data_IF_449581640593
#
_entry.id   IF_449581640593
#
_cell.length_a   1.000
_cell.length_b   1.000
_cell.length_c   1.000
_cell.angle_alpha   90.00
_cell.angle_beta   90.00
_cell.angle_gamma   90.00
#
_symmetry.space_group_name_H-M   'P 1'
#
loop_
_entity.id
_entity.type
_entity.pdbx_description
1 polymer ?
#
# COMPACT_ATOMS: atom_id res chain seq x y z
N UNK A 1 -17.50 -9.39 9.02
CA UNK A 1 -16.85 -8.41 9.98
C UNK A 1 -16.73 -6.87 9.44
N UNK A 2 -17.41 -5.54 9.90
CA UNK A 2 -16.74 -4.34 9.09
C UNK A 2 -15.51 -3.95 9.23
N UNK A 3 -15.47 -3.83 7.57
CA UNK A 3 -14.17 -3.30 7.22
C UNK A 3 -13.50 -2.38 7.37
N UNK A 4 -13.85 -1.30 8.07
CA UNK A 4 -14.23 0.39 8.71
C UNK A 4 -14.05 0.67 9.69
N UNK A 5 -14.18 1.58 10.43
CA UNK A 5 -13.89 2.56 11.21
C UNK A 5 -14.99 3.21 11.82
N UNK A 6 -15.82 3.87 12.52
CA UNK A 6 -16.69 4.62 12.96
C UNK A 6 -15.89 5.73 13.50
N UNK A 7 -16.79 7.39 13.08
CA UNK A 7 -16.04 8.52 13.62
C UNK A 7 -15.45 7.93 14.80
N UNK A 8 -16.24 7.91 15.74
CA UNK A 8 -16.12 7.44 16.86
C UNK A 8 -15.24 6.97 17.36
N UNK A 9 -15.46 5.26 16.86
CA UNK A 9 -13.79 4.35 17.21
C UNK A 9 -12.69 5.05 16.39
N UNK A 10 -12.40 6.13 15.47
CA UNK A 10 -11.03 6.45 15.45
C UNK A 10 -10.59 7.14 16.32
N UNK A 11 -11.70 8.94 16.87
CA UNK A 11 -10.79 9.09 18.07
C UNK A 11 -10.56 8.17 18.99
N UNK A 12 -10.66 7.31 19.47
CA UNK A 12 -10.26 6.29 20.57
C UNK A 12 -8.94 5.53 20.22
N UNK A 13 -8.77 5.10 18.91
CA UNK A 13 -7.74 4.76 18.22
C UNK A 13 -6.22 5.49 17.83
N UNK A 14 -6.92 6.80 17.30
CA UNK A 14 -5.71 7.95 17.22
C UNK A 14 -4.19 7.51 17.97
N UNK A 15 -5.02 8.28 19.06
CA UNK A 15 -4.01 8.74 20.76
C UNK A 15 -2.54 6.88 20.36
N UNK A 16 -3.88 5.71 20.64
CA UNK A 16 -3.01 4.58 20.51
C UNK A 16 -2.21 4.31 19.03
N UNK A 17 -2.41 4.71 17.64
CA UNK A 17 -1.21 4.55 16.73
C UNK A 17 -0.26 5.88 17.21
N UNK A 18 -0.65 6.58 17.36
CA UNK A 18 0.63 7.86 17.22
C UNK A 18 1.82 6.97 18.15
N UNK A 19 0.59 6.54 19.37
CA UNK A 19 1.73 6.11 20.36
C UNK A 19 2.81 4.93 20.28
N UNK A 20 1.82 4.03 19.07
CA UNK A 20 2.80 2.90 18.66
C UNK A 20 4.23 3.40 17.76
N UNK A 21 3.58 4.27 16.96
CA UNK A 21 4.37 5.27 16.01
C UNK A 21 6.02 5.46 16.88
N UNK A 22 5.46 6.34 18.08
CA UNK A 22 6.40 6.99 18.54
C UNK A 22 7.17 5.87 19.53
N UNK A 23 7.15 4.66 20.06
CA UNK A 23 7.50 3.48 20.65
C UNK A 23 8.38 3.13 19.42
N UNK A 24 8.10 2.64 18.31
CA UNK A 24 8.78 2.32 16.94
C UNK A 24 10.08 3.29 16.58
N UNK A 25 9.39 4.43 16.67
CA UNK A 25 10.75 5.32 16.66
C UNK A 25 12.05 5.34 17.81
N UNK A 26 11.71 5.01 18.87
CA UNK A 26 12.68 4.82 19.99
C UNK A 26 13.33 3.69 20.39
N UNK A 27 13.04 2.66 19.39
CA UNK A 27 13.37 1.40 19.04
C UNK A 27 14.67 1.56 19.04
N UNK A 28 15.69 0.18 20.22
CA UNK A 28 16.92 0.41 19.97
C UNK A 28 17.19 -0.42 18.34
N UNK A 29 16.07 -1.51 17.83
CA UNK A 29 16.38 -1.82 16.23
C UNK A 29 16.99 -0.90 15.41
N UNK A 30 17.48 -0.69 14.22
CA UNK A 30 17.08 0.27 13.69
C UNK A 30 16.29 0.36 12.47
N UNK A 31 15.98 -0.84 12.37
CA UNK A 31 14.52 -1.28 11.37
C UNK A 31 13.25 -0.76 11.91
N UNK A 32 13.06 -1.23 13.16
CA UNK A 32 11.96 -0.60 13.64
C UNK A 32 11.82 0.86 13.70
N UNK A 33 13.06 1.58 13.92
CA UNK A 33 13.14 3.68 13.44
C UNK A 33 12.66 3.55 12.58
N UNK A 34 13.10 2.92 11.34
CA UNK A 34 12.77 3.21 9.85
C UNK A 34 11.38 2.87 9.86
N UNK A 35 11.52 1.90 10.05
CA UNK A 35 9.57 1.65 10.11
C UNK A 35 8.60 2.54 10.83
N UNK A 36 8.67 3.26 12.43
CA UNK A 36 8.19 4.31 12.66
C UNK A 36 7.95 5.54 12.01
N UNK A 37 9.37 5.41 11.13
CA UNK A 37 9.49 7.30 10.71
C UNK A 37 8.81 6.90 9.01
N UNK A 38 8.70 5.71 8.36
CA UNK A 38 7.60 5.47 7.58
C UNK A 38 6.78 5.70 8.24
N UNK A 39 6.01 5.15 8.72
CA UNK A 39 4.27 5.08 9.23
C UNK A 39 4.04 6.57 9.50
N UNK A 40 5.08 7.36 10.48
CA UNK A 40 4.75 8.69 10.96
C UNK A 40 4.56 9.32 9.72
N UNK A 41 5.46 9.30 8.27
CA UNK A 41 5.21 9.81 7.36
C UNK A 41 3.96 9.54 6.50
N UNK A 42 3.61 8.82 6.78
CA UNK A 42 1.86 8.18 5.58
C UNK A 42 0.69 8.03 6.41
N UNK A 43 0.83 8.47 8.10
CA UNK A 43 -0.18 8.23 9.20
C UNK A 43 -1.58 8.64 8.65
N UNK A 44 -1.42 9.90 8.01
CA UNK A 44 -3.03 10.40 7.07
C UNK A 44 -3.32 9.53 6.88
N UNK A 45 -2.62 9.15 5.70
CA UNK A 45 -3.04 8.14 4.45
C UNK A 45 -4.02 6.93 5.45
N UNK A 46 -2.57 6.32 6.33
CA UNK A 46 -3.52 5.33 7.03
C UNK A 46 -4.84 5.43 7.46
N UNK A 47 -4.81 6.59 8.13
CA UNK A 47 -5.88 7.11 8.80
C UNK A 47 -7.13 7.66 8.49
N UNK A 48 -6.87 7.90 7.06
CA UNK A 48 -8.22 7.91 6.24
C UNK A 48 -8.65 6.39 5.37
N UNK A 49 -7.44 5.53 5.52
CA UNK A 49 -7.97 3.98 5.37
C UNK A 49 -8.80 3.16 6.34
N UNK A 50 -9.23 3.70 7.63
CA UNK A 50 -9.78 3.55 8.22
C UNK A 50 -11.35 4.04 8.24
N UNK A 51 -11.50 4.63 7.55
CA UNK A 51 -12.55 5.09 6.99
C UNK A 51 -13.44 4.76 5.79
N UNK A 52 -12.48 4.44 4.85
CA UNK A 52 -12.84 3.73 3.54
C UNK A 52 -12.51 2.24 3.34
N UNK A 53 -13.58 1.77 2.71
CA UNK A 53 -13.18 0.44 1.91
C UNK A 53 -12.72 0.05 0.92
N UNK A 54 -11.98 0.63 0.09
CA UNK A 54 -11.38 0.97 -0.91
C UNK A 54 -9.92 -0.04 -1.17
N UNK A 55 -10.07 -1.27 -1.62
CA UNK A 55 -8.66 -2.28 -1.57
C UNK A 55 -7.84 -1.95 -2.69
N UNK A 56 -6.42 -2.50 -2.84
CA UNK A 56 -5.57 -2.23 -3.62
C UNK A 56 -5.32 -3.33 -5.18
N UNK A 57 -7.34 -4.05 -4.81
CA UNK A 57 -7.44 -5.42 -5.75
C UNK A 57 -7.35 -5.20 -7.27
N UNK A 58 -7.48 -3.96 -7.69
CA UNK A 58 -7.50 -3.32 -9.13
C UNK A 58 -6.26 -3.26 -9.69
N UNK A 59 -5.45 -3.07 -8.80
CA UNK A 59 -4.30 -2.74 -9.37
C UNK A 59 -3.16 -4.04 -9.01
N UNK A 60 -3.88 -4.66 -8.48
CA UNK A 60 -2.96 -6.11 -8.24
C UNK A 60 -3.09 -6.79 -9.24
N UNK A 61 -4.58 -6.74 -9.58
CA UNK A 61 -4.95 -7.45 -10.63
C UNK A 61 -4.57 -7.03 -12.49
N UNK A 62 -4.16 -5.80 -12.19
CA UNK A 62 -3.10 -5.09 -13.34
C UNK A 62 -1.91 -5.60 -13.28
N UNK A 63 -1.14 -5.49 -12.30
CA UNK A 63 -0.06 -6.00 -12.30
C UNK A 63 0.11 -7.47 -11.84
N UNK A 64 -0.67 -8.42 -11.79
CA UNK A 64 -1.06 -9.64 -12.43
C UNK A 64 -0.76 -9.82 -14.13
N UNK A 65 -1.80 -8.88 -14.66
CA UNK A 65 -1.98 -9.16 -16.06
C UNK A 65 -0.44 -8.78 -16.80
N UNK A 66 0.04 -7.90 -16.16
CA UNK A 66 1.22 -7.37 -16.55
C UNK A 66 2.07 -8.45 -16.81
N UNK A 67 2.49 -8.99 -15.47
CA UNK A 67 3.44 -10.13 -14.99
C UNK A 67 2.97 -11.21 -16.14
N UNK A 68 2.03 -11.28 -16.52
CA UNK A 68 1.45 -12.75 -16.75
C UNK A 68 1.80 -12.03 -19.27
N UNK A 69 1.81 -10.91 -18.98
CA UNK A 69 2.51 -10.28 -20.31
C UNK A 69 4.09 -10.86 -20.70
N UNK A 70 4.79 -10.22 -19.61
CA UNK A 70 6.22 -10.64 -19.71
C UNK A 70 6.34 -11.92 -19.33
N UNK A 71 5.51 -13.16 -18.75
CA UNK A 71 5.82 -14.20 -18.83
C UNK A 71 5.93 -14.91 -20.26
N UNK A 72 4.49 -14.74 -21.01
CA UNK A 72 4.19 -15.75 -22.09
C UNK A 72 5.21 -14.77 -23.14
N UNK A 73 5.92 -13.10 -22.89
CA UNK A 73 6.73 -13.25 -24.31
C UNK A 73 8.15 -13.33 -23.86
N UNK A 74 8.32 -14.18 -22.83
CA UNK A 74 9.44 -14.78 -22.32
C UNK A 74 10.76 -13.38 -21.55
N UNK A 75 9.92 -12.35 -21.48
CA UNK A 75 10.61 -11.23 -21.24
C UNK A 75 10.87 -9.83 -22.50
N UNK A 76 11.14 -8.76 -22.31
CA UNK A 76 11.12 -7.62 -23.27
C UNK A 76 12.54 -7.33 -23.10
N UNK A 77 13.11 -7.11 -24.26
CA UNK A 77 14.32 -5.93 -24.50
C UNK A 77 13.70 -5.03 -24.88
N UNK A 78 13.04 -4.32 -25.55
CA UNK A 78 12.64 -2.89 -25.77
C UNK A 78 10.99 -2.67 -24.88
N UNK A 79 11.61 -1.54 -24.57
CA UNK A 79 10.63 -1.01 -23.60
C UNK A 79 9.25 -0.35 -24.06
N UNK A 80 9.17 0.18 -25.13
CA UNK A 80 8.11 0.51 -25.53
C UNK A 80 7.17 -0.58 -26.20
N UNK A 81 7.62 -1.66 -27.09
CA UNK A 81 6.78 -3.41 -27.60
C UNK A 81 6.22 -3.24 -26.05
N UNK A 82 6.93 -3.37 -24.73
CA UNK A 82 6.24 -3.85 -23.42
C UNK A 82 4.98 -2.87 -23.11
N UNK A 83 5.10 -1.18 -23.32
CA UNK A 83 4.35 -0.71 -23.03
C UNK A 83 2.99 -0.47 -23.92
N UNK A 84 3.14 -0.81 -25.03
CA UNK A 84 2.10 -0.85 -26.23
C UNK A 84 0.90 -2.43 -25.73
N UNK A 85 2.19 -3.42 -25.36
CA UNK A 85 1.22 -4.40 -24.77
C UNK A 85 0.69 -4.13 -23.90
N UNK A 86 0.99 -3.58 -22.75
CA UNK A 86 0.22 -3.70 -21.96
C UNK A 86 -0.95 -2.19 -21.67
N UNK A 87 -0.70 -1.34 -22.71
CA UNK A 87 -1.79 -0.29 -23.20
C UNK A 87 -3.22 -1.17 -23.98
N UNK A 88 -3.04 -1.89 -24.80
CA UNK A 88 -4.14 -3.23 -25.29
C UNK A 88 -4.10 -3.74 -24.27
N UNK A 89 -3.63 -4.48 -23.66
CA UNK A 89 -4.37 -5.94 -23.11
C UNK A 89 -4.68 -5.39 -21.54
N UNK A 90 -4.55 -4.27 -20.98
CA UNK A 90 -4.58 -3.98 -19.68
C UNK A 90 -5.97 -2.84 -19.07
N UNK A 91 -6.38 -2.88 -20.59
CA UNK A 91 -7.72 -2.10 -20.28
C UNK A 91 -8.48 -2.32 -19.74
#
# INVERSE_FOLDING_TARGET
MNKTLTKVRCRKIIPLFLKMIQNLKQSPFKSLVALGKTLDSWKEEIACMWRFSKSNGITEGFHRKMKLIQRRAYGFRNFENYRLRVRVLCA
#
